data_IF_392247521597
#
_entry.id   IF_392247521597
#
_cell.length_a   1.000
_cell.length_b   1.000
_cell.length_c   1.000
_cell.angle_alpha   90.00
_cell.angle_beta   90.00
_cell.angle_gamma   90.00
#
_symmetry.space_group_name_H-M   'P 1'
#
loop_
_entity.id
_entity.type
_entity.pdbx_description
1 polymer ?
#
# COMPACT_ATOMS: atom_id res chain seq x y z
N UNK A 1 -53.60 -14.87 18.19
CA UNK A 1 -53.79 -14.97 16.15
C UNK A 1 -53.39 -13.73 15.89
N UNK A 2 -52.28 -14.31 15.05
CA UNK A 2 -51.62 -15.49 13.94
C UNK A 2 -50.32 -15.24 13.81
N UNK A 3 -49.67 -16.75 14.58
CA UNK A 3 -48.45 -17.22 14.16
C UNK A 3 -48.10 -17.25 12.34
N UNK A 4 -46.97 -17.24 12.32
CA UNK A 4 -46.19 -17.96 10.74
C UNK A 4 -45.06 -17.17 10.39
N UNK A 5 -43.69 -17.65 11.00
CA UNK A 5 -43.14 -18.47 10.36
C UNK A 5 -41.95 -18.00 9.65
N UNK A 6 -40.71 -18.47 9.66
CA UNK A 6 -39.02 -18.24 9.13
C UNK A 6 -38.88 -18.66 7.93
N UNK A 7 -38.27 -18.02 6.99
CA UNK A 7 -37.68 -18.91 5.76
C UNK A 7 -36.84 -19.32 5.61
N UNK A 8 -37.00 -20.89 5.72
CA UNK A 8 -36.04 -22.06 5.33
C UNK A 8 -34.91 -22.20 4.29
N UNK A 9 -33.68 -22.26 4.45
CA UNK A 9 -32.41 -22.47 3.27
C UNK A 9 -32.79 -23.74 3.24
N UNK A 10 -32.67 -23.98 1.57
CA UNK A 10 -32.63 -24.77 0.95
C UNK A 10 -31.01 -25.72 0.86
N UNK A 11 -30.78 -26.91 1.32
CA UNK A 11 -29.35 -27.63 1.42
C UNK A 11 -28.60 -27.68 0.22
N UNK A 12 -27.17 -26.90 0.33
CA UNK A 12 -26.34 -26.94 -0.74
C UNK A 12 -25.94 -28.51 -1.22
N UNK A 13 -26.00 -29.32 -2.08
CA UNK A 13 -25.84 -30.92 -2.57
C UNK A 13 -23.92 -30.78 -2.26
N UNK A 14 -23.78 -31.35 -1.47
CA UNK A 14 -22.11 -31.08 -1.03
C UNK A 14 -22.00 -32.23 -1.94
N UNK A 15 -21.27 -32.10 -2.90
CA UNK A 15 -20.54 -33.20 -4.19
C UNK A 15 -19.11 -33.71 -3.75
N UNK A 16 -19.40 -35.00 -3.48
CA UNK A 16 -18.14 -35.75 -2.63
C UNK A 16 -16.50 -35.72 -3.63
N UNK A 17 -15.53 -35.57 -2.58
CA UNK A 17 -14.26 -35.63 -3.19
C UNK A 17 -13.93 -37.37 -4.22
N UNK A 18 -14.17 -37.96 -4.26
CA UNK A 18 -14.56 -38.61 -5.88
C UNK A 18 -15.13 -38.67 -7.00
N UNK A 19 -16.17 -37.90 -6.93
CA UNK A 19 -16.55 -37.55 -8.34
C UNK A 19 -15.46 -36.50 -8.95
N UNK A 20 -15.05 -35.26 -8.15
CA UNK A 20 -14.01 -34.41 -8.90
C UNK A 20 -12.56 -35.05 -9.28
N UNK A 21 -12.34 -36.15 -8.73
CA UNK A 21 -11.17 -36.71 -9.08
C UNK A 21 -11.22 -37.31 -10.42
N UNK A 22 -12.39 -38.06 -10.58
CA UNK A 22 -12.59 -38.68 -12.41
C UNK A 22 -12.70 -37.83 -13.45
N UNK A 23 -13.27 -36.61 -12.60
CA UNK A 23 -13.55 -35.82 -14.10
C UNK A 23 -12.15 -34.99 -14.39
N UNK A 24 -10.92 -34.84 -13.33
CA UNK A 24 -9.68 -34.38 -14.14
C UNK A 24 -8.96 -35.63 -14.57
N UNK A 25 -9.36 -36.62 -14.81
CA UNK A 25 -7.83 -37.50 -15.57
C UNK A 25 -8.45 -37.71 -16.85
N UNK A 26 -9.63 -37.03 -17.55
CA UNK A 26 -10.12 -37.96 -18.98
C UNK A 26 -9.58 -35.95 -20.09
N UNK A 27 -8.75 -35.70 -19.79
CA UNK A 27 -8.30 -34.15 -20.67
C UNK A 27 -7.18 -34.18 -20.72
N UNK A 28 -6.52 -35.37 -21.42
CA UNK A 28 -5.03 -35.22 -21.85
C UNK A 28 -4.73 -36.44 -22.76
N UNK A 29 -4.75 -35.80 -23.64
CA UNK A 29 -4.61 -36.61 -25.31
C UNK A 29 -5.10 -36.29 -26.41
N UNK A 30 -3.98 -35.80 -27.07
CA UNK A 30 -4.72 -35.35 -28.55
C UNK A 30 -4.07 -33.51 -28.97
N UNK A 31 -3.57 -33.56 -30.02
CA UNK A 31 -2.51 -34.15 -31.48
C UNK A 31 -1.49 -32.86 -31.44
N UNK A 32 -0.37 -33.88 -32.27
CA UNK A 32 0.87 -33.38 -32.38
C UNK A 32 0.55 -33.06 -34.30
N UNK A 33 1.51 -31.36 -34.65
CA UNK A 33 1.79 -31.76 -35.83
C UNK A 33 0.96 -31.67 -37.20
N UNK A 34 0.95 -30.60 -38.33
CA UNK A 34 1.15 -30.67 -39.73
C UNK A 34 2.55 -29.79 -40.14
N UNK A 35 3.31 -30.04 -40.39
CA UNK A 35 4.30 -29.36 -41.58
C UNK A 35 3.68 -29.81 -43.14
N UNK A 36 3.39 -29.09 -44.07
CA UNK A 36 3.59 -29.33 -45.66
C UNK A 36 3.68 -27.37 -45.86
N UNK A 37 4.74 -28.27 -47.15
CA UNK A 37 5.24 -27.14 -47.98
C UNK A 37 4.14 -26.28 -49.13
N UNK A 38 4.53 -25.11 -49.42
CA UNK A 38 4.26 -24.50 -50.46
C UNK A 38 4.90 -23.60 -51.01
N UNK A 39 5.50 -23.81 -51.96
CA UNK A 39 6.33 -23.00 -53.37
C UNK A 39 6.84 -21.86 -53.16
N UNK A 40 8.19 -21.55 -53.89
CA UNK A 40 9.20 -20.30 -54.04
C UNK A 40 8.10 -19.14 -55.02
N UNK A 41 8.00 -18.26 -54.47
CA UNK A 41 8.04 -17.58 -55.65
C UNK A 41 8.87 -16.02 -55.23
N UNK A 42 10.34 -15.79 -55.95
CA UNK A 42 10.95 -14.83 -55.51
C UNK A 42 10.16 -13.50 -57.01
N UNK A 43 9.54 -12.46 -56.12
CA UNK A 43 9.28 -10.95 -56.30
C UNK A 43 10.08 -10.40 -55.54
N UNK A 44 11.57 -9.90 -56.98
CA UNK A 44 12.16 -8.65 -55.92
C UNK A 44 11.49 -7.86 -55.56
N UNK A 45 11.15 -7.38 -54.44
CA UNK A 45 10.85 -6.19 -54.01
C UNK A 45 12.32 -5.58 -53.39
N UNK A 46 12.69 -4.26 -53.69
CA UNK A 46 13.65 -3.43 -53.48
C UNK A 46 13.69 -3.53 -51.68
N UNK A 47 14.72 -4.15 -50.61
CA UNK A 47 14.26 -3.43 -49.57
C UNK A 47 15.24 -2.79 -49.28
N UNK A 48 14.52 -1.29 -48.88
CA UNK A 48 14.77 -0.27 -48.25
C UNK A 48 15.65 -0.74 -47.08
N UNK A 49 16.84 -0.71 -46.45
CA UNK A 49 17.28 -0.96 -45.26
C UNK A 49 17.37 -0.20 -44.34
N UNK A 50 15.97 -0.35 -43.46
CA UNK A 50 15.49 0.32 -42.43
C UNK A 50 17.08 -0.03 -41.33
N UNK A 51 17.48 0.50 -40.40
CA UNK A 51 18.48 0.45 -39.56
C UNK A 51 17.57 -0.92 -38.44
N UNK A 52 18.23 -1.59 -38.29
CA UNK A 52 17.55 -2.68 -37.07
C UNK A 52 17.70 -1.46 -35.36
N UNK A 53 16.87 -0.99 -35.12
CA UNK A 53 17.05 -0.69 -33.90
C UNK A 53 16.96 -1.87 -32.94
N UNK A 54 18.13 -2.02 -32.28
CA UNK A 54 18.21 -3.06 -31.66
C UNK A 54 17.41 -3.08 -30.39
N UNK A 55 16.37 -3.84 -30.54
CA UNK A 55 15.46 -4.09 -29.50
C UNK A 55 16.59 -4.23 -27.81
N UNK A 56 16.62 -3.32 -27.21
CA UNK A 56 17.37 -3.42 -25.92
C UNK A 56 16.36 -3.93 -25.08
N UNK A 57 16.37 -4.89 -25.12
CA UNK A 57 15.99 -6.32 -23.88
C UNK A 57 16.12 -5.42 -22.76
N UNK A 58 15.53 -4.56 -22.16
CA UNK A 58 15.95 -4.26 -20.67
C UNK A 58 15.59 -5.33 -20.05
N UNK A 59 16.50 -6.06 -19.66
CA UNK A 59 16.41 -7.50 -18.45
C UNK A 59 16.30 -6.42 -16.97
N UNK A 60 14.80 -6.74 -16.89
CA UNK A 60 14.52 -6.18 -15.47
C UNK A 60 14.65 -7.23 -14.56
N UNK A 61 15.72 -7.05 -13.80
CA UNK A 61 15.87 -7.93 -12.55
C UNK A 61 14.52 -8.64 -11.76
N UNK A 62 14.67 -9.58 -11.36
CA UNK A 62 13.34 -10.21 -10.63
C UNK A 62 13.14 -9.78 -9.07
N UNK A 63 11.46 -9.29 -8.95
CA UNK A 63 11.51 -8.20 -7.30
C UNK A 63 12.05 -9.43 -6.74
N UNK A 64 12.77 -8.22 -5.79
CA UNK A 64 13.21 -8.84 -4.29
C UNK A 64 11.88 -8.71 -3.23
N UNK A 65 12.64 -9.25 -1.86
CA UNK A 65 11.57 -9.05 -0.93
C UNK A 65 11.47 -7.30 -0.77
N UNK A 66 12.70 -6.85 -0.45
CA UNK A 66 12.31 -5.56 -0.47
C UNK A 66 11.88 -4.61 -1.07
N UNK A 67 11.91 -5.16 -2.80
CA UNK A 67 11.16 -4.33 -3.81
C UNK A 67 9.88 -4.48 -3.62
N UNK A 68 9.35 -5.68 -3.23
CA UNK A 68 7.91 -6.10 -3.04
C UNK A 68 7.26 -4.94 -1.78
N UNK A 69 7.89 -4.99 -0.79
CA UNK A 69 7.59 -4.19 0.39
C UNK A 69 7.34 -2.29 0.14
N UNK A 70 8.65 -2.11 -0.53
CA UNK A 70 8.91 -1.02 -1.02
C UNK A 70 7.77 -0.11 -1.85
N UNK A 71 7.03 -1.27 -2.92
CA UNK A 71 6.07 -0.94 -3.52
C UNK A 71 4.60 -0.71 -2.97
N UNK A 72 4.65 -1.13 -1.44
CA UNK A 72 3.45 -0.69 -0.93
C UNK A 72 3.81 0.78 -0.22
N UNK A 73 4.50 1.27 0.48
CA UNK A 73 5.01 1.82 0.80
C UNK A 73 5.66 3.11 -0.03
N UNK A 74 5.55 3.61 -1.23
CA UNK A 74 5.68 4.22 -2.29
C UNK A 74 4.29 4.38 -2.75
N UNK A 75 3.51 3.59 -2.55
CA UNK A 75 2.10 3.67 -2.87
C UNK A 75 1.66 4.48 -1.92
N UNK A 76 1.69 4.24 -0.70
CA UNK A 76 0.50 4.72 0.16
C UNK A 76 1.42 6.11 0.63
N UNK A 77 2.86 6.42 0.60
CA UNK A 77 3.43 7.68 0.39
C UNK A 77 3.14 8.42 -0.50
N UNK A 78 2.72 8.28 -1.69
CA UNK A 78 2.10 9.13 -2.51
C UNK A 78 0.61 9.70 -1.92
N UNK A 79 -0.04 8.73 -1.64
CA UNK A 79 -1.70 8.69 -1.20
C UNK A 79 -1.69 9.95 -0.16
N UNK A 80 -1.05 9.60 0.64
CA UNK A 80 -0.40 10.56 2.28
C UNK A 80 -0.05 12.11 2.09
N UNK A 81 0.69 12.07 0.77
CA UNK A 81 1.41 13.24 0.85
C UNK A 81 0.55 14.02 -0.38
N UNK A 82 0.07 13.35 -1.03
CA UNK A 82 -0.57 14.14 -2.18
C UNK A 82 -1.92 14.62 -1.15
N UNK A 83 -2.29 13.71 -0.42
CA UNK A 83 -3.85 14.43 0.43
C UNK A 83 -3.16 15.28 1.26
N UNK A 84 -2.01 15.41 1.84
CA UNK A 84 -1.32 16.43 2.61
C UNK A 84 -1.68 17.57 2.06
N UNK A 85 -0.91 17.73 0.68
CA UNK A 85 -0.95 18.80 0.01
C UNK A 85 -2.20 19.39 -0.90
N UNK A 86 -3.37 18.46 -0.78
CA UNK A 86 -4.59 19.18 -1.00
C UNK A 86 -5.57 19.44 0.09
N UNK A 87 -5.09 19.58 1.28
CA UNK A 87 -6.30 20.30 2.03
C UNK A 87 -5.22 21.63 2.25
N UNK A 88 -6.04 22.52 2.48
CA UNK A 88 -5.63 24.16 2.98
C UNK A 88 -5.20 24.17 3.96
N UNK A 89 -3.91 25.00 4.13
CA UNK A 89 -3.25 25.48 5.09
C UNK A 89 -3.77 25.40 6.43
N UNK A 90 -4.59 26.97 6.39
CA UNK A 90 -6.21 27.23 7.62
C UNK A 90 -6.64 26.05 7.81
N UNK A 91 -6.96 25.10 7.32
CA UNK A 91 -7.46 23.90 7.40
C UNK A 91 -6.45 22.36 8.19
N UNK A 92 -5.33 22.49 7.98
CA UNK A 92 -4.50 22.04 8.73
C UNK A 92 -4.80 21.50 10.47
N UNK A 93 -5.38 22.56 11.09
CA UNK A 93 -5.85 22.65 12.66
C UNK A 93 -7.40 21.30 12.32
N UNK A 94 -8.06 20.92 11.25
CA UNK A 94 -9.67 19.93 11.58
C UNK A 94 -9.52 19.59 11.84
N UNK A 95 -10.34 19.22 12.88
CA UNK A 95 -10.98 17.56 13.17
C UNK A 95 -12.27 17.50 12.98
N UNK A 96 -12.90 16.53 13.23
CA UNK A 96 -14.45 16.16 12.56
C UNK A 96 -15.66 16.80 13.89
N UNK A 97 -14.75 17.09 15.29
CA UNK A 97 -14.97 17.67 16.33
C UNK A 97 -15.60 19.33 15.85
N UNK A 98 -15.18 20.16 14.85
CA UNK A 98 -15.51 21.22 14.56
C UNK A 98 -16.66 21.21 14.20
N UNK A 99 -17.65 19.98 13.71
CA UNK A 99 -18.70 19.94 13.05
C UNK A 99 -19.96 20.12 13.58
N UNK A 100 -19.42 19.70 15.16
CA UNK A 100 -20.61 19.70 16.49
C UNK A 100 -21.50 18.69 15.77
N UNK A 101 -21.44 17.46 15.47
CA UNK A 101 -22.18 16.69 14.92
C UNK A 101 -23.53 16.14 16.38
N UNK A 102 -24.37 16.24 16.37
CA UNK A 102 -25.39 15.57 17.53
C UNK A 102 -24.80 14.20 17.71
N UNK A 103 -24.83 13.69 19.36
CA UNK A 103 -24.52 12.61 19.34
C UNK A 103 -23.30 11.93 19.59
N UNK A 104 -22.30 12.85 18.41
CA UNK A 104 -20.79 12.44 18.43
C UNK A 104 -19.94 12.63 19.55
N UNK A 105 -19.20 12.20 19.72
CA UNK A 105 -17.61 11.91 20.94
C UNK A 105 -16.60 12.10 19.49
N UNK A 106 -16.05 13.23 19.31
CA UNK A 106 -14.92 13.75 18.66
C UNK A 106 -13.85 14.29 19.30
N UNK A 107 -13.86 14.52 20.41
CA UNK A 107 -12.58 15.80 21.17
C UNK A 107 -11.84 14.98 21.20
N UNK A 108 -11.36 13.27 21.16
CA UNK A 108 -10.19 13.24 21.53
C UNK A 108 -9.49 12.69 19.86
N UNK A 109 -10.05 12.93 18.50
CA UNK A 109 -9.57 12.86 17.70
C UNK A 109 -8.61 13.68 17.16
N UNK A 110 -7.86 13.26 16.49
CA UNK A 110 -6.42 14.31 16.15
C UNK A 110 -6.79 15.23 15.01
N UNK A 111 -6.71 16.54 14.70
CA UNK A 111 -6.92 17.23 13.66
C UNK A 111 -6.12 16.51 12.93
N UNK A 112 -6.60 17.41 11.34
CA UNK A 112 -5.59 16.89 9.83
C UNK A 112 -4.12 16.85 9.99
N UNK A 113 -3.22 17.88 10.73
CA UNK A 113 -1.93 18.17 10.83
C UNK A 113 -1.34 17.64 11.79
N UNK A 114 -2.51 16.48 12.79
CA UNK A 114 -2.07 15.77 13.93
C UNK A 114 -1.71 14.60 13.64
N UNK A 115 -3.02 14.15 12.71
CA UNK A 115 -2.79 12.70 11.77
C UNK A 115 -1.19 12.45 10.94
N UNK A 116 -1.17 13.76 10.48
CA UNK A 116 0.89 13.51 9.68
C UNK A 116 1.68 13.89 10.44
N UNK A 117 1.59 14.52 11.68
CA UNK A 117 2.55 14.31 12.59
C UNK A 117 2.75 12.99 12.99
N UNK A 118 1.62 12.49 13.64
CA UNK A 118 1.80 10.69 13.68
C UNK A 118 2.01 9.52 12.80
N UNK A 119 1.49 9.85 11.51
CA UNK A 119 2.47 9.29 10.57
C UNK A 119 4.03 9.10 10.35
N UNK A 120 3.87 10.65 10.52
CA UNK A 120 5.38 10.66 10.76
C UNK A 120 6.28 9.88 11.80
N UNK A 121 5.88 10.43 13.01
CA UNK A 121 6.53 10.31 14.33
C UNK A 121 6.41 8.68 14.11
N UNK A 122 5.54 8.03 14.23
CA UNK A 122 5.14 6.54 14.05
C UNK A 122 6.28 5.84 13.17
N UNK A 123 6.20 6.63 11.93
CA UNK A 123 6.98 5.75 10.94
C UNK A 123 8.72 5.56 11.46
N UNK A 124 9.24 7.39 11.63
CA UNK A 124 10.55 7.00 12.42
C UNK A 124 10.55 5.67 13.24
N UNK A 125 9.68 5.62 14.43
CA UNK A 125 9.50 4.39 15.48
C UNK A 125 9.50 2.99 14.85
N UNK A 126 8.70 3.20 13.84
CA UNK A 126 8.53 1.46 13.09
C UNK A 126 9.87 1.08 12.58
N UNK A 127 10.43 2.20 12.04
CA UNK A 127 11.53 1.98 10.78
C UNK A 127 12.92 2.09 12.09
N UNK A 128 13.06 2.59 12.86
CA UNK A 128 13.91 2.46 13.65
C UNK A 128 14.85 1.24 13.90
N UNK A 129 13.97 -0.17 14.59
CA UNK A 129 14.26 -0.85 15.11
C UNK A 129 14.61 -1.96 13.95
N UNK A 130 14.43 -2.02 12.62
CA UNK A 130 14.86 -2.50 11.54
C UNK A 130 16.07 -2.29 10.97
N UNK A 131 16.51 -0.98 10.95
CA UNK A 131 18.46 -0.34 11.15
C UNK A 131 19.27 -0.28 12.65
N UNK A 132 19.02 0.09 13.54
CA UNK A 132 19.33 0.01 14.60
C UNK A 132 19.68 1.43 14.82
N UNK A 133 19.25 2.61 13.92
CA UNK A 133 19.61 3.75 14.30
C UNK A 133 18.11 4.29 15.09
N UNK A 134 18.77 5.51 15.71
CA UNK A 134 17.94 6.34 17.10
C UNK A 134 16.81 7.06 15.48
N UNK A 135 15.81 7.11 16.27
CA UNK A 135 14.66 8.00 15.31
C UNK A 135 15.11 9.64 15.88
N UNK A 136 14.76 10.89 15.77
CA UNK A 136 14.96 12.10 15.98
C UNK A 136 14.47 12.17 17.58
N UNK A 137 15.02 12.87 18.23
CA UNK A 137 14.86 13.14 19.32
C UNK A 137 13.16 14.56 19.66
N UNK A 138 12.50 14.45 18.75
CA UNK A 138 11.42 15.13 18.72
C UNK A 138 10.57 14.27 18.28
N UNK A 139 10.06 12.67 18.35
CA UNK A 139 9.47 11.82 18.03
C UNK A 139 9.63 11.68 19.89
N UNK A 140 8.34 11.09 19.99
CA UNK A 140 8.32 10.48 21.18
C UNK A 140 6.52 10.38 21.44
N UNK A 141 6.64 8.87 21.15
CA UNK A 141 5.66 7.82 21.36
C UNK A 141 4.44 8.07 20.63
N UNK A 142 4.50 8.17 18.89
CA UNK A 142 4.06 8.37 17.59
C UNK A 142 3.33 10.11 17.74
N UNK A 143 4.27 10.80 18.71
CA UNK A 143 3.84 12.53 18.53
C UNK A 143 4.91 13.08 17.43
N UNK A 144 4.55 13.81 17.12
CA UNK A 144 5.80 14.60 16.04
C UNK A 144 5.97 15.94 17.29
N UNK A 145 6.92 17.01 16.21
CA UNK A 145 6.62 18.18 17.57
C UNK A 145 5.87 19.12 18.01
N UNK A 146 5.39 19.59 18.68
CA UNK A 146 4.19 20.38 19.01
C UNK A 146 4.30 21.98 18.15
N UNK A 147 5.16 22.35 18.20
CA UNK A 147 6.17 23.59 17.64
C UNK A 147 5.60 23.57 16.02
N UNK A 148 5.17 22.34 15.74
CA UNK A 148 5.16 22.20 14.20
C UNK A 148 4.24 22.66 13.37
N UNK A 149 4.06 23.33 13.24
CA UNK A 149 2.25 23.83 12.88
C UNK A 149 2.27 24.00 11.16
N UNK A 150 3.22 24.48 10.66
CA UNK A 150 3.16 25.15 9.32
C UNK A 150 2.96 23.79 8.72
N UNK A 151 2.23 23.76 7.51
CA UNK A 151 2.24 23.09 6.20
C UNK A 151 2.84 22.62 5.67
N UNK A 152 3.98 23.15 5.63
CA UNK A 152 5.01 22.74 4.64
C UNK A 152 6.17 22.23 5.63
N UNK A 153 6.36 22.69 6.61
CA UNK A 153 7.08 21.41 7.99
C UNK A 153 6.69 19.98 8.01
N UNK A 154 5.28 20.09 8.19
CA UNK A 154 4.12 18.78 8.79
C UNK A 154 5.00 18.18 7.18
N UNK A 155 4.44 18.61 6.01
CA UNK A 155 4.68 17.72 4.72
C UNK A 155 6.27 17.50 4.78
N UNK A 156 6.81 18.24 4.59
CA UNK A 156 8.52 17.63 5.24
C UNK A 156 8.67 17.00 6.15
N UNK A 157 8.27 16.88 7.03
CA UNK A 157 8.40 15.75 8.05
C UNK A 157 8.21 14.34 7.81
N UNK A 158 6.78 14.49 6.74
CA UNK A 158 6.17 12.97 6.49
C UNK A 158 7.44 12.55 5.16
N UNK A 159 7.21 13.45 4.20
CA UNK A 159 8.23 12.74 3.41
C UNK A 159 9.63 12.58 4.00
N UNK A 160 10.25 13.28 4.62
CA UNK A 160 11.51 12.99 5.66
C UNK A 160 11.20 11.17 6.10
N UNK A 161 10.16 11.13 6.66
CA UNK A 161 9.78 9.61 7.37
C UNK A 161 9.76 8.62 6.37
N UNK A 162 8.66 8.60 5.34
CA UNK A 162 9.12 7.66 4.19
C UNK A 162 10.83 7.49 3.23
N UNK A 163 11.20 8.47 3.45
CA UNK A 163 12.57 8.62 2.50
C UNK A 163 13.49 7.27 3.96
N UNK A 164 13.16 7.58 4.96
CA UNK A 164 13.73 6.76 6.17
C UNK A 164 13.43 5.25 6.26
N UNK A 165 12.19 5.25 5.89
CA UNK A 165 11.50 4.05 5.32
C UNK A 165 12.10 3.41 4.43
N UNK A 166 12.05 3.97 2.58
CA UNK A 166 12.42 3.43 2.09
C UNK A 166 14.35 3.10 2.33
N UNK A 167 14.88 3.54 2.93
CA UNK A 167 16.28 3.14 3.08
C UNK A 167 16.17 1.58 4.11
N UNK A 168 15.62 1.99 5.48
CA UNK A 168 15.11 0.72 5.96
C UNK A 168 14.48 -0.72 4.99
N UNK A 169 13.80 -0.53 4.32
CA UNK A 169 13.13 -1.54 3.61
C UNK A 169 14.57 -1.96 3.23
N UNK A 170 15.25 -1.16 2.25
CA UNK A 170 16.21 -1.41 1.28
C UNK A 170 17.57 -2.43 2.22
N UNK A 171 17.14 -2.48 3.09
CA UNK A 171 18.18 -3.64 3.80
C UNK A 171 17.63 -5.35 4.02
N UNK A 172 16.59 -5.63 3.71
CA UNK A 172 15.61 -6.46 3.71
C UNK A 172 16.03 -7.24 2.82
N UNK A 173 16.40 -8.73 3.67
CA UNK A 173 16.64 -9.80 2.59
C UNK A 173 16.33 -11.42 3.30
N UNK A 174 16.33 -12.21 2.65
CA UNK A 174 16.17 -13.41 2.88
C UNK A 174 16.41 -14.20 4.37
N UNK A 175 17.47 -13.54 4.50
CA UNK A 175 18.55 -14.34 5.74
C UNK A 175 17.80 -13.03 7.42
N UNK A 176 17.29 -11.90 7.05
CA UNK A 176 17.56 -11.19 7.93
C UNK A 176 15.87 -10.80 8.45
N UNK A 177 15.21 -11.33 7.65
CA UNK A 177 13.33 -10.39 7.39
C UNK A 177 12.83 -11.18 8.75
N UNK A 178 12.72 -12.54 9.25
CA UNK A 178 12.09 -13.14 10.59
C UNK A 178 12.98 -13.01 11.42
N UNK A 179 14.54 -12.74 11.20
CA UNK A 179 15.11 -12.42 12.47
C UNK A 179 14.51 -11.66 13.54
N UNK A 180 14.52 -12.38 14.80
CA UNK A 180 13.96 -11.75 16.16
C UNK A 180 14.53 -10.08 16.13
N UNK A 181 14.11 -9.11 16.32
CA UNK A 181 14.50 -8.06 17.11
C UNK A 181 13.60 -7.56 17.93
N UNK A 182 13.88 -6.04 18.74
CA UNK A 182 13.15 -5.33 19.51
C UNK A 182 12.45 -4.40 18.83
N UNK A 183 11.28 -4.20 19.24
CA UNK A 183 10.51 -3.02 18.85
C UNK A 183 10.53 -1.48 19.66
N UNK A 184 10.57 -0.88 19.34
CA UNK A 184 10.80 0.79 19.66
C UNK A 184 10.19 0.53 21.11
N UNK A 185 8.90 0.17 21.27
CA UNK A 185 8.31 -0.61 22.47
C UNK A 185 9.10 -1.75 23.62
N UNK A 186 9.94 -1.88 23.36
CA UNK A 186 10.85 -2.61 23.80
C UNK A 186 10.10 -4.35 23.72
N UNK A 187 8.97 -4.31 22.85
CA UNK A 187 8.52 -5.90 22.63
C UNK A 187 9.48 -6.77 21.69
N UNK A 188 9.50 -8.09 21.86
CA UNK A 188 9.57 -8.27 20.73
C UNK A 188 9.03 -8.42 19.31
N UNK A 189 9.61 -8.73 17.86
CA UNK A 189 8.54 -8.79 17.02
C UNK A 189 10.12 -9.01 15.72
N UNK A 190 9.69 -9.24 14.31
CA UNK A 190 10.48 -9.29 13.34
C UNK A 190 10.81 -7.83 12.36
N UNK A 191 11.46 -8.04 11.79
CA UNK A 191 11.72 -6.90 10.42
C UNK A 191 10.90 -6.73 9.54
N UNK A 192 10.29 -8.35 8.91
CA UNK A 192 9.21 -8.34 8.42
C UNK A 192 7.71 -7.82 8.61
N UNK A 193 7.78 -7.72 10.23
CA UNK A 193 6.64 -7.63 10.57
C UNK A 193 6.33 -5.64 10.57
N UNK A 194 7.71 -5.26 11.37
CA UNK A 194 7.41 -3.69 11.31
C UNK A 194 7.54 -3.37 9.62
N UNK A 195 8.12 -3.93 8.87
CA UNK A 195 7.70 -3.47 7.50
C UNK A 195 6.53 -3.48 7.01
N UNK A 196 5.71 -4.40 7.27
CA UNK A 196 4.46 -4.43 6.21
C UNK A 196 3.41 -3.91 7.40
N UNK A 197 3.60 -3.86 8.68
CA UNK A 197 2.91 -2.44 9.37
C UNK A 197 2.83 -1.23 9.12
N UNK A 198 4.15 -0.68 8.76
CA UNK A 198 4.39 0.60 8.97
C UNK A 198 3.06 1.04 7.67
N UNK A 199 2.85 -0.08 6.18
CA UNK A 199 2.07 0.37 4.86
C UNK A 199 0.46 0.39 5.52
N UNK A 200 0.35 -0.53 6.66
CA UNK A 200 -0.92 -0.83 7.36
C UNK A 200 -1.10 0.44 8.21
N UNK A 201 -0.37 0.80 9.06
CA UNK A 201 -0.46 1.86 9.80
C UNK A 201 -0.73 3.17 9.10
N UNK A 202 0.04 3.36 8.34
CA UNK A 202 -0.15 4.47 7.01
C UNK A 202 -1.71 4.52 6.28
N UNK A 203 -2.38 3.22 5.77
CA UNK A 203 -3.13 3.38 5.62
C UNK A 203 -4.39 3.82 6.38
N UNK A 204 -4.57 3.23 7.21
CA UNK A 204 -5.42 3.69 8.75
C UNK A 204 -5.36 5.17 8.55
N UNK A 205 -4.28 5.56 8.92
CA UNK A 205 -4.59 7.10 8.88
C UNK A 205 -5.02 7.86 7.42
N UNK A 206 -4.25 7.18 6.47
CA UNK A 206 -5.01 7.48 5.53
C UNK A 206 -6.44 7.57 5.08
N UNK A 207 -7.08 6.48 5.12
CA UNK A 207 -8.40 6.51 5.31
C UNK A 207 -9.36 7.68 6.20
N UNK A 208 -8.86 7.76 6.92
CA UNK A 208 -8.83 9.19 8.11
C UNK A 208 -8.79 10.60 7.57
N UNK A 209 -7.81 10.79 7.25
CA UNK A 209 -7.66 11.98 6.25
C UNK A 209 -8.23 12.09 4.76
N UNK A 210 -8.78 10.99 4.54
CA UNK A 210 -9.61 11.01 3.18
C UNK A 210 -10.86 11.62 3.41
N UNK A 211 -11.55 10.89 4.79
CA UNK A 211 -12.65 11.60 4.83
C UNK A 211 -12.85 13.41 5.79
N UNK A 212 -11.45 13.44 6.30
CA UNK A 212 -11.74 15.20 6.66
C UNK A 212 -11.74 15.77 5.21
N UNK A 213 -11.05 15.56 4.36
CA UNK A 213 -10.91 16.03 2.86
C UNK A 213 -12.45 16.17 2.08
N UNK A 214 -13.17 15.15 2.37
CA UNK A 214 -14.42 14.75 2.14
C UNK A 214 -15.47 16.34 2.90
N UNK A 215 -15.36 16.11 4.17
CA UNK A 215 -15.81 17.38 5.32
C UNK A 215 -15.49 18.44 5.13
N UNK A 216 -14.66 18.84 4.12
CA UNK A 216 -14.18 20.35 4.07
C UNK A 216 -14.49 20.51 2.33
N UNK A 217 -15.49 19.50 1.98
CA UNK A 217 -15.60 20.18 0.73
C UNK A 217 -14.68 19.79 -0.60
N UNK A 218 -13.60 18.57 -0.39
CA UNK A 218 -12.42 18.67 -1.26
C UNK A 218 -12.47 17.16 -1.75
N UNK A 219 -12.40 17.22 -2.87
CA UNK A 219 -12.33 15.75 -3.37
C UNK A 219 -10.85 15.55 -3.16
N UNK A 220 -10.83 14.39 -2.75
CA UNK A 220 -9.31 13.30 -2.33
C UNK A 220 -8.35 13.13 -4.20
N UNK A 221 -7.34 13.56 -4.42
CA UNK A 221 -6.84 13.17 -5.18
C UNK A 221 -6.80 12.03 -6.01
N UNK A 222 -6.86 10.92 -5.43
CA UNK A 222 -6.91 9.29 -5.83
C UNK A 222 -8.54 8.96 -6.27
N UNK A 223 -9.32 10.28 -6.10
CA UNK A 223 -11.17 9.94 -6.49
C UNK A 223 -10.99 11.07 -7.89
N UNK A 224 -10.00 11.71 -7.93
CA UNK A 224 -10.47 12.58 -9.14
C UNK A 224 -10.33 11.62 -10.75
N UNK A 225 -12.08 12.08 -11.36
CA UNK A 225 -12.05 11.43 -12.47
C UNK A 225 -12.85 10.29 -12.47
N UNK A 226 -13.38 9.67 -11.36
CA UNK A 226 -14.46 8.80 -10.86
C UNK A 226 -15.38 9.50 -11.59
#
# INVERSE_FOLDING_TARGET
>A
MIRSLPRGLLPRKVQTKKEQLNLMKQSSLLVTAALSLVAASAFAQATKSSPAVGASTSTSSPPTIASAIDREISLVQKEVVEAAEAMPEDKFDFSPEKLNLPGSDYKTVRTFGEQLKHIAASNYLIWSPITGEKPPDTVNDGKGPDNMKAKAEIIKFVKDSFAFGHKSVATLNSSNLVEPITSSSGRPTTRLFLATFAAAHCFDHYGQMIEYLRMNGIVPPASRGQ
#
